data_IF_074730052495
#
_entry.id   IF_074730052495
#
_cell.length_a   1.000
_cell.length_b   1.000
_cell.length_c   1.000
_cell.angle_alpha   90.00
_cell.angle_beta   90.00
_cell.angle_gamma   90.00
#
_symmetry.space_group_name_H-M   'P 1'
#
loop_
_entity.id
_entity.type
_entity.pdbx_description
1 polymer ?
#
# COMPACT_ATOMS: atom_id res chain seq x y z
N UNK A 1 -11.21 -6.73 11.34
CA UNK A 1 -12.21 -6.29 10.91
C UNK A 1 -13.10 -6.65 10.02
N UNK A 2 -13.79 -7.50 10.04
CA UNK A 2 -14.95 -8.03 9.08
C UNK A 2 -15.88 -6.95 8.06
N UNK A 3 -15.85 -6.48 7.07
CA UNK A 3 -16.68 -6.04 6.39
C UNK A 3 -17.92 -6.78 6.08
N UNK A 4 -19.08 -6.29 6.74
CA UNK A 4 -20.70 -7.16 6.76
C UNK A 4 -21.11 -6.39 5.50
N UNK A 5 -21.50 -7.19 4.75
CA UNK A 5 -22.60 -6.87 3.48
C UNK A 5 -23.85 -7.07 3.99
N UNK A 6 -24.92 -5.78 4.50
CA UNK A 6 -26.39 -6.56 4.71
C UNK A 6 -27.35 -6.33 3.60
N UNK A 7 -27.68 -7.80 3.42
CA UNK A 7 -28.96 -7.71 2.21
C UNK A 7 -30.37 -7.72 3.41
N UNK A 8 -31.18 -6.97 2.27
CA UNK A 8 -32.74 -6.92 3.26
C UNK A 8 -33.32 -8.55 2.73
N UNK A 9 -33.88 -8.83 3.45
CA UNK A 9 -35.09 -10.38 3.66
C UNK A 9 -36.11 -9.68 3.18
N UNK A 10 -36.82 -10.98 1.91
CA UNK A 10 -37.04 -10.91 0.95
C UNK A 10 -37.54 -11.44 -0.39
N UNK A 11 -36.76 -11.55 -1.62
CA UNK A 11 -36.54 -12.22 -2.24
C UNK A 11 -35.72 -13.01 -2.82
N UNK A 12 -36.28 -14.66 -3.10
CA UNK A 12 -35.60 -15.68 -3.31
C UNK A 12 -35.08 -15.53 -4.38
N UNK A 13 -33.81 -15.70 -5.05
CA UNK A 13 -32.97 -15.70 -6.34
C UNK A 13 -31.76 -16.48 -6.20
N UNK A 14 -31.85 -17.42 -6.78
CA UNK A 14 -30.63 -18.58 -6.53
C UNK A 14 -29.49 -18.17 -6.71
N UNK A 15 -28.42 -17.69 -6.33
CA UNK A 15 -27.20 -17.02 -6.51
C UNK A 15 -26.46 -17.77 -6.20
N UNK A 16 -26.14 -18.98 -6.82
CA UNK A 16 -25.07 -20.05 -6.77
C UNK A 16 -24.17 -19.93 -7.64
N UNK A 17 -22.94 -19.79 -6.58
CA UNK A 17 -21.56 -19.43 -7.07
C UNK A 17 -21.45 -18.23 -8.30
N UNK A 18 -21.30 -17.44 -7.71
CA UNK A 18 -19.56 -16.12 -8.39
C UNK A 18 -19.93 -14.85 -7.43
N UNK A 19 -18.79 -14.52 -6.74
CA UNK A 19 -18.74 -13.26 -6.34
C UNK A 19 -17.37 -13.04 -7.77
N UNK A 20 -17.75 -12.13 -8.38
CA UNK A 20 -16.34 -12.24 -9.35
C UNK A 20 -16.03 -10.51 -8.52
N UNK A 21 -14.52 -10.63 -7.62
CA UNK A 21 -14.72 -9.95 -7.27
C UNK A 21 -14.02 -8.46 -7.56
N UNK A 22 -14.61 -7.58 -8.75
CA UNK A 22 -14.33 -6.15 -8.91
C UNK A 22 -14.29 -5.57 -8.23
N UNK A 23 -13.08 -4.24 -7.98
CA UNK A 23 -12.76 -3.21 -6.91
C UNK A 23 -14.03 -2.60 -6.42
N UNK A 24 -14.40 -3.00 -5.41
CA UNK A 24 -15.73 -2.75 -4.22
C UNK A 24 -15.46 -0.93 -4.13
N UNK A 25 -16.10 -0.21 -4.52
CA UNK A 25 -16.44 1.07 -4.81
C UNK A 25 -16.02 1.96 -3.60
N UNK A 26 -15.05 1.46 -2.07
CA UNK A 26 -14.22 2.20 -1.40
C UNK A 26 -13.26 2.72 -1.65
N UNK A 27 -13.15 3.78 -0.93
CA UNK A 27 -11.84 4.66 -1.53
C UNK A 27 -10.78 3.82 -1.07
N UNK A 28 -9.43 3.82 -1.55
CA UNK A 28 -8.05 2.56 -1.75
C UNK A 28 -7.49 3.80 -0.91
N UNK A 29 -6.86 3.23 -0.13
CA UNK A 29 -5.81 3.84 0.88
C UNK A 29 -4.14 3.27 0.32
N UNK A 30 -3.21 4.45 -0.29
CA UNK A 30 -1.72 4.01 -0.41
C UNK A 30 -1.12 3.91 0.54
N UNK A 31 -0.39 2.85 0.52
CA UNK A 31 1.26 3.29 1.78
C UNK A 31 1.87 3.12 0.74
N UNK A 32 3.46 3.72 1.64
CA UNK A 32 4.73 3.39 1.79
C UNK A 32 5.25 3.43 2.37
N UNK A 33 6.53 1.53 2.60
CA UNK A 33 7.40 1.63 3.49
C UNK A 33 8.08 0.85 3.31
N UNK A 34 9.41 0.48 3.83
CA UNK A 34 10.68 0.26 3.82
C UNK A 34 10.21 -1.40 4.76
N UNK A 35 11.45 -2.17 4.68
CA UNK A 35 12.16 -3.21 5.55
C UNK A 35 13.52 -3.65 5.35
N UNK A 36 14.11 -4.23 6.45
CA UNK A 36 15.42 -4.63 6.28
C UNK A 36 15.08 -6.33 6.67
N UNK A 37 16.03 -7.17 6.55
CA UNK A 37 15.93 -8.69 7.18
C UNK A 37 15.47 -8.52 8.51
N UNK A 38 16.24 -7.91 9.58
CA UNK A 38 15.76 -8.05 10.50
C UNK A 38 14.40 -7.78 11.15
N UNK A 39 13.94 -5.99 10.42
CA UNK A 39 13.14 -5.46 10.65
C UNK A 39 12.28 -4.22 10.39
N UNK A 40 11.25 -4.32 10.66
CA UNK A 40 10.32 -3.08 9.52
C UNK A 40 10.80 -1.94 9.28
N UNK A 41 10.92 -1.03 8.65
CA UNK A 41 11.25 0.18 8.56
C UNK A 41 9.81 1.15 8.70
N UNK A 42 9.68 2.47 8.56
CA UNK A 42 8.31 3.09 8.38
C UNK A 42 7.49 2.78 7.39
N UNK A 43 6.24 2.96 7.68
CA UNK A 43 4.77 2.52 7.43
C UNK A 43 4.61 4.16 6.99
N UNK A 44 4.64 4.45 5.61
CA UNK A 44 3.94 5.85 5.58
C UNK A 44 2.86 6.42 4.59
N UNK A 45 1.37 6.42 5.25
CA UNK A 45 -0.19 6.84 4.34
C UNK A 45 0.07 7.45 3.24
N UNK A 46 -0.02 7.15 2.22
CA UNK A 46 -0.31 8.69 1.02
C UNK A 46 -1.66 9.05 0.81
N UNK A 47 -1.65 10.29 1.13
CA UNK A 47 -2.85 11.11 1.12
C UNK A 47 -3.74 10.86 -0.34
N UNK A 48 -2.61 11.12 -1.59
CA UNK A 48 -3.07 11.04 -3.19
C UNK A 48 -2.13 9.94 -3.84
N UNK A 49 -2.58 9.87 -4.89
CA UNK A 49 -1.89 8.65 -5.90
C UNK A 49 -0.27 9.44 -5.74
N UNK A 50 0.51 8.82 -5.90
CA UNK A 50 1.86 8.49 -6.62
C UNK A 50 2.57 9.21 -7.22
N UNK A 51 2.83 10.02 -7.28
CA UNK A 51 3.64 10.50 -8.45
C UNK A 51 5.31 10.65 -8.63
N UNK A 52 6.07 11.13 -9.96
CA UNK A 52 7.47 10.89 -9.52
C UNK A 52 8.29 11.64 -8.31
N UNK A 53 7.45 12.91 -8.04
CA UNK A 53 8.18 13.79 -7.06
C UNK A 53 7.49 13.98 -5.96
N UNK A 54 6.53 12.97 -5.38
CA UNK A 54 6.14 12.47 -4.19
C UNK A 54 6.75 11.43 -3.73
N UNK A 55 6.98 10.73 -4.52
CA UNK A 55 7.87 9.59 -4.29
C UNK A 55 9.38 10.32 -4.09
N UNK A 56 9.89 10.99 -4.69
CA UNK A 56 11.27 11.80 -4.00
C UNK A 56 11.38 11.97 -3.01
N UNK A 57 10.28 12.90 -2.61
CA UNK A 57 9.99 13.59 -1.22
C UNK A 57 10.16 12.36 0.06
N UNK A 58 9.26 11.12 -0.62
CA UNK A 58 8.98 10.13 0.54
C UNK A 58 9.92 9.61 0.85
N UNK A 59 11.21 9.17 -0.42
CA UNK A 59 12.58 8.67 -0.11
C UNK A 59 13.44 9.47 0.39
N UNK A 60 13.22 10.91 0.56
CA UNK A 60 14.11 11.79 1.14
C UNK A 60 13.98 11.68 2.61
N UNK A 61 12.88 11.79 3.04
CA UNK A 61 11.95 11.99 4.60
C UNK A 61 11.92 10.81 4.93
N UNK A 62 11.28 9.39 4.41
CA UNK A 62 11.41 8.21 4.77
C UNK A 62 12.56 6.97 5.21
N UNK A 63 13.37 7.33 3.81
CA UNK A 63 14.52 6.33 3.52
C UNK A 63 15.36 6.69 4.43
N UNK A 64 16.05 8.02 4.45
CA UNK A 64 17.02 8.09 5.33
C UNK A 64 16.96 7.84 7.00
N UNK A 65 15.65 8.09 6.84
CA UNK A 65 15.44 8.25 8.38
C UNK A 65 14.76 6.80 9.24
N UNK A 66 14.40 6.25 8.14
CA UNK A 66 14.27 4.46 8.64
C UNK A 66 15.72 3.61 8.40
N UNK A 67 16.42 3.89 7.79
CA UNK A 67 17.75 3.67 7.70
C UNK A 67 18.42 3.43 9.22
N UNK A 68 18.30 4.82 9.92
CA UNK A 68 18.93 5.59 10.93
C UNK A 68 18.02 4.60 11.97
N UNK A 69 16.94 4.68 11.61
CA UNK A 69 16.32 3.46 12.73
C UNK A 69 16.64 2.48 12.83
N UNK A 70 16.91 1.37 11.90
CA UNK A 70 16.87 0.23 11.06
C UNK A 70 18.40 -0.11 11.34
N UNK A 71 19.60 1.07 12.06
CA UNK A 71 20.57 0.78 11.91
C UNK A 71 21.81 0.08 10.77
N UNK A 72 21.15 0.62 9.34
CA UNK A 72 21.63 0.02 8.70
C UNK A 72 23.05 1.17 8.19
N UNK A 73 23.91 0.37 7.62
CA UNK A 73 25.19 1.15 7.46
C UNK A 73 25.40 1.46 6.00
N UNK A 74 24.25 0.78 5.15
CA UNK A 74 24.42 0.63 3.87
C UNK A 74 23.38 0.64 3.15
N UNK A 75 22.41 1.69 2.25
CA UNK A 75 21.09 1.81 2.11
C UNK A 75 21.28 1.36 0.31
N UNK A 76 20.75 0.13 0.67
CA UNK A 76 19.90 -0.83 -0.23
C UNK A 76 18.53 -0.38 -1.12
N UNK A 77 18.59 -0.15 -2.30
CA UNK A 77 17.39 0.10 -2.35
C UNK A 77 16.57 -0.63 -3.42
N UNK A 78 15.84 -1.96 -3.08
CA UNK A 78 15.26 -2.83 -3.74
C UNK A 78 13.82 -2.56 -4.16
N UNK A 79 13.23 -2.27 -5.01
CA UNK A 79 12.00 -1.97 -5.28
C UNK A 79 11.65 -2.65 -7.29
N UNK A 80 10.55 -2.58 -6.98
CA UNK A 80 9.74 -3.15 -8.39
C UNK A 80 9.60 -1.93 -9.50
N UNK A 81 10.72 -2.43 -10.92
CA UNK A 81 10.33 -1.59 -11.85
C UNK A 81 8.93 -1.19 -12.27
N UNK A 82 8.40 0.12 -12.04
CA UNK A 82 7.53 0.82 -12.34
C UNK A 82 8.15 2.10 -13.01
N UNK A 83 7.68 2.97 -14.10
CA UNK A 83 8.52 4.34 -14.65
C UNK A 83 8.02 5.08 -13.86
N UNK A 84 7.73 5.21 -12.55
CA UNK A 84 7.56 6.26 -11.50
C UNK A 84 8.45 6.68 -10.81
N UNK A 85 9.35 5.14 -10.53
CA UNK A 85 10.26 4.88 -9.92
C UNK A 85 11.97 5.30 -10.46
N UNK A 86 12.30 5.96 -11.52
CA UNK A 86 13.10 5.72 -12.63
C UNK A 86 12.81 7.04 -13.45
N UNK A 87 12.15 8.14 -12.96
CA UNK A 87 11.63 9.19 -13.54
C UNK A 87 12.40 10.51 -12.58
#
# INVERSE_FOLDING_TARGET
>A
MPCYIGQKQGSTHHLSKTIPAVKHGGRSSMLWGCFSAPETGRLFKMEARMNGAKYREVLELNLIQSAHDLKLEQVCIFQHNNPKHTA
#
